data_IF_138001304361
#
_entry.id   IF_138001304361
#
_cell.length_a   1.000
_cell.length_b   1.000
_cell.length_c   1.000
_cell.angle_alpha   90.00
_cell.angle_beta   90.00
_cell.angle_gamma   90.00
#
_symmetry.space_group_name_H-M   'P 1'
#
loop_
_entity.id
_entity.type
_entity.pdbx_description
1 polymer ?
#
# COMPACT_ATOMS: atom_id res chain seq x y z
N UNK A 1 6.70 31.52 -5.71
CA UNK A 1 5.25 30.50 -5.08
C UNK A 1 6.10 29.55 -4.83
N UNK A 2 5.93 29.23 -2.66
CA UNK A 2 6.32 28.00 -2.23
C UNK A 2 5.60 26.49 -2.94
N UNK A 3 6.41 25.70 -3.45
CA UNK A 3 5.93 24.56 -3.88
C UNK A 3 5.21 23.29 -3.05
N UNK A 4 3.89 22.93 -2.56
CA UNK A 4 3.26 22.36 -1.31
C UNK A 4 3.95 21.62 -0.99
N UNK A 5 4.07 21.35 0.42
CA UNK A 5 4.87 20.23 1.24
C UNK A 5 4.12 18.85 0.92
N UNK A 6 4.84 17.82 0.03
CA UNK A 6 3.81 16.86 0.45
C UNK A 6 3.38 16.20 1.55
N UNK A 7 1.84 15.84 1.29
CA UNK A 7 0.97 15.32 2.70
C UNK A 7 0.64 14.03 2.32
N UNK A 8 0.00 13.27 3.53
CA UNK A 8 0.19 11.94 3.97
C UNK A 8 -0.39 11.28 2.46
N UNK A 9 -1.58 11.93 1.84
CA UNK A 9 -1.76 11.05 1.03
C UNK A 9 -1.52 11.17 -0.76
N UNK A 10 -0.46 12.35 -0.84
CA UNK A 10 0.73 12.13 -1.85
C UNK A 10 2.08 11.05 -1.42
N UNK A 11 2.24 11.15 -0.16
CA UNK A 11 3.30 10.04 0.20
C UNK A 11 2.76 8.34 0.06
N UNK A 12 1.72 8.39 0.31
CA UNK A 12 0.92 7.23 -0.06
C UNK A 12 0.50 6.96 -1.64
N UNK A 13 0.22 7.90 -2.42
CA UNK A 13 0.50 7.65 -3.87
C UNK A 13 2.01 7.62 -4.12
N UNK A 14 2.90 8.24 -3.99
CA UNK A 14 4.07 7.89 -3.76
C UNK A 14 4.87 6.49 -3.56
N UNK A 15 4.41 5.99 -2.54
CA UNK A 15 4.75 4.44 -1.90
C UNK A 15 4.04 3.40 -3.11
N UNK A 16 2.78 3.83 -3.56
CA UNK A 16 2.19 2.95 -4.86
C UNK A 16 3.00 3.00 -6.02
N UNK A 17 3.19 3.76 -6.57
CA UNK A 17 4.09 4.59 -8.01
C UNK A 17 5.64 3.59 -7.70
N UNK A 18 6.20 4.09 -6.41
CA UNK A 18 7.44 3.24 -6.24
C UNK A 18 7.24 1.65 -5.89
N UNK A 19 6.30 1.08 -5.36
CA UNK A 19 6.04 -0.60 -4.88
C UNK A 19 5.36 -0.82 -6.95
N UNK A 20 4.89 0.11 -7.42
CA UNK A 20 4.35 -0.36 -8.81
C UNK A 20 5.42 -0.51 -9.72
N UNK A 21 5.89 -0.09 -9.89
CA UNK A 21 7.43 0.25 -10.83
C UNK A 21 8.11 -0.62 -10.46
N UNK A 22 8.66 -1.37 -9.03
CA UNK A 22 9.19 -1.84 -8.01
C UNK A 22 8.89 -3.62 -8.69
N UNK A 23 7.87 -3.91 -8.94
CA UNK A 23 7.19 -5.49 -9.56
C UNK A 23 7.65 -5.60 -10.95
N UNK A 24 7.28 -4.68 -11.75
CA UNK A 24 8.18 -4.72 -13.08
C UNK A 24 9.90 -4.92 -13.29
N UNK A 25 10.20 -3.84 -12.23
CA UNK A 25 12.13 -3.90 -12.68
C UNK A 25 12.37 -3.17 -11.31
N UNK A 26 12.83 -4.66 -10.36
CA UNK A 26 12.88 -4.71 -9.17
C UNK A 26 14.63 -3.98 -9.47
N UNK A 27 14.81 -3.32 -8.49
CA UNK A 27 16.48 -2.98 -8.28
C UNK A 27 17.00 -2.97 -6.77
N UNK A 28 17.97 -3.19 -6.14
CA UNK A 28 18.20 -2.88 -5.15
C UNK A 28 17.94 -1.41 -4.35
N UNK A 29 17.45 -1.33 -3.22
CA UNK A 29 16.15 -0.50 -2.80
C UNK A 29 17.39 0.66 -2.02
N UNK A 30 18.33 0.27 -1.69
CA UNK A 30 19.67 1.18 -1.71
C UNK A 30 19.75 2.12 -2.29
N UNK A 31 19.59 1.83 -3.51
CA UNK A 31 20.21 2.17 -5.15
C UNK A 31 18.90 3.11 -5.48
N UNK A 32 18.03 2.39 -5.90
CA UNK A 32 16.73 2.99 -6.39
C UNK A 32 15.76 4.18 -5.30
N UNK A 33 15.47 3.91 -4.05
CA UNK A 33 14.89 4.85 -2.83
C UNK A 33 15.95 6.25 -3.00
N UNK A 34 17.20 6.50 -2.67
CA UNK A 34 17.68 7.57 -3.25
C UNK A 34 17.39 8.42 -4.51
N UNK A 35 17.32 7.71 -5.62
CA UNK A 35 16.99 8.36 -6.70
C UNK A 35 15.50 8.54 -7.00
N UNK A 36 14.58 7.76 -6.62
CA UNK A 36 13.08 8.31 -6.46
C UNK A 36 12.90 9.21 -5.38
N UNK A 37 13.83 9.77 -4.39
CA UNK A 37 13.35 10.64 -3.46
C UNK A 37 14.10 12.17 -4.35
N UNK A 38 14.92 11.70 -4.97
CA UNK A 38 15.85 13.09 -5.40
C UNK A 38 15.34 14.19 -6.03
N UNK A 39 14.30 13.99 -6.75
CA UNK A 39 13.22 15.49 -7.69
C UNK A 39 12.37 15.60 -6.34
N UNK A 40 11.89 15.32 -5.14
CA UNK A 40 10.85 15.28 -4.36
C UNK A 40 11.19 16.33 -2.95
N UNK A 41 10.27 17.39 -3.00
CA UNK A 41 10.09 17.80 -1.83
C UNK A 41 9.34 16.80 -0.73
N UNK A 42 9.98 16.04 0.38
CA UNK A 42 9.25 15.41 1.08
C UNK A 42 9.92 15.57 2.61
N UNK A 43 8.53 15.94 3.59
CA UNK A 43 9.65 15.66 4.99
C UNK A 43 10.15 14.64 5.36
N UNK A 44 10.93 14.74 6.21
CA UNK A 44 11.85 13.50 7.05
C UNK A 44 10.87 12.48 7.16
N UNK A 45 9.90 13.50 8.18
CA UNK A 45 8.35 12.72 8.95
C UNK A 45 7.56 11.25 7.77
N UNK A 46 7.63 12.20 6.75
CA UNK A 46 6.70 11.62 5.73
C UNK A 46 7.49 10.35 4.46
N UNK A 47 8.99 10.96 4.51
CA UNK A 47 10.17 10.05 4.08
C UNK A 47 10.17 8.68 4.78
N UNK A 48 9.86 9.19 6.17
CA UNK A 48 10.04 7.54 6.95
C UNK A 48 8.99 6.84 6.84
N UNK A 49 8.19 7.33 6.90
CA UNK A 49 6.90 6.85 7.17
C UNK A 49 7.00 5.44 5.57
N UNK A 50 6.87 6.58 4.48
CA UNK A 50 7.10 5.87 3.04
C UNK A 50 8.10 4.62 2.77
N UNK A 51 9.27 4.72 3.56
CA UNK A 51 10.40 3.88 3.67
C UNK A 51 10.15 2.48 3.73
N UNK A 52 9.09 3.34 5.55
CA UNK A 52 8.81 2.07 6.69
C UNK A 52 7.68 0.83 5.62
N UNK A 53 6.80 1.50 4.90
CA UNK A 53 5.63 0.66 4.00
C UNK A 53 6.78 -0.23 3.05
N UNK A 54 7.30 1.04 2.15
CA UNK A 54 8.33 0.32 1.05
C UNK A 54 9.17 -1.17 1.37
N UNK A 55 9.83 -1.15 2.65
CA UNK A 55 10.91 -1.61 3.01
C UNK A 55 9.88 -2.63 3.41
N UNK A 56 8.90 -2.65 4.54
CA UNK A 56 7.76 -3.76 4.95
C UNK A 56 7.47 -4.91 3.87
N UNK A 57 6.39 -3.83 2.67
CA UNK A 57 5.89 -4.39 1.97
C UNK A 57 6.96 -5.36 0.75
N UNK A 58 7.71 -4.64 0.90
CA UNK A 58 8.98 -5.50 -0.24
C UNK A 58 9.60 -7.19 0.44
N UNK A 59 9.48 -6.98 2.31
CA UNK A 59 10.20 -7.77 2.53
C UNK A 59 9.38 -9.20 2.85
N UNK A 60 8.28 -8.60 3.41
CA UNK A 60 7.21 -9.10 3.35
C UNK A 60 6.20 -9.85 1.94
N UNK A 61 6.85 -9.58 1.46
CA UNK A 61 5.82 -9.70 0.17
C UNK A 61 5.34 -11.32 -0.24
N UNK A 62 6.20 -11.84 0.10
CA UNK A 62 5.84 -14.13 0.15
C UNK A 62 4.72 -14.36 1.04
N UNK A 63 4.68 -13.61 2.13
CA UNK A 63 3.66 -13.98 3.44
C UNK A 63 2.56 -13.26 3.08
N UNK A 64 2.38 -12.13 2.74
CA UNK A 64 1.50 -11.29 2.51
C UNK A 64 0.83 -11.76 1.33
N UNK A 65 1.28 -12.11 0.33
CA UNK A 65 0.38 -12.88 -1.46
C UNK A 65 0.02 -13.94 -0.81
N UNK A 66 0.58 -14.78 0.44
CA UNK A 66 0.37 -16.16 1.12
C UNK A 66 -1.33 -16.06 1.41
N UNK A 67 -0.93 -14.96 2.67
CA UNK A 67 -2.21 -14.98 3.49
C UNK A 67 -3.49 -14.29 2.42
N UNK A 68 -3.08 -13.39 1.37
CA UNK A 68 -3.99 -13.15 0.84
C UNK A 68 -4.61 -14.06 -0.25
N UNK A 69 -4.04 -15.09 -0.43
CA UNK A 69 -4.77 -16.48 -1.35
C UNK A 69 -5.39 -16.96 -0.54
N UNK A 70 -5.94 -16.52 0.53
CA UNK A 70 -7.00 -17.57 1.42
C UNK A 70 -8.19 -17.02 0.80
N UNK A 71 -8.08 -15.77 0.67
CA UNK A 71 -9.12 -14.17 0.04
C UNK A 71 -9.75 -14.06 -1.24
N UNK A 72 -8.82 -14.29 -1.76
CA UNK A 72 -8.78 -14.08 -3.45
C UNK A 72 -8.14 -15.10 -3.94
N UNK A 73 -9.10 -16.30 -4.85
CA UNK A 73 -8.70 -17.63 -5.74
C UNK A 73 -7.61 -17.22 -7.06
N UNK A 74 -7.96 -15.60 -7.88
CA UNK A 74 -6.91 -15.54 -8.19
C UNK A 74 -5.82 -14.53 -8.30
N UNK A 75 -5.59 -14.77 -6.63
CA UNK A 75 -4.36 -13.76 -6.16
C UNK A 75 -3.23 -13.90 -7.29
N UNK A 76 -2.42 -14.90 -7.40
CA UNK A 76 -1.50 -14.88 -8.62
C UNK A 76 -1.64 -15.26 -9.94
N UNK A 77 -2.88 -14.89 -10.48
CA UNK A 77 -3.48 -14.60 -12.03
C UNK A 77 -2.98 -13.44 -12.38
N UNK A 78 -2.62 -13.67 -13.29
CA UNK A 78 -2.44 -12.41 -14.43
C UNK A 78 -3.43 -11.63 -14.77
N UNK A 79 -4.83 -12.23 -14.22
CA UNK A 79 -6.23 -11.23 -14.68
C UNK A 79 -6.65 -10.24 -13.17
N UNK A 80 -5.50 -10.66 -11.95
CA UNK A 80 -5.84 -9.50 -10.95
C UNK A 80 -4.60 -8.22 -11.64
N UNK A 81 -5.13 -7.46 -11.17
CA UNK A 81 -4.46 -5.99 -12.22
C UNK A 81 -3.30 -6.23 -10.90
N UNK A 82 -2.27 -5.35 -11.76
CA UNK A 82 -0.68 -4.69 -10.85
C UNK A 82 -1.12 -3.73 -9.90
N UNK A 83 -1.72 -2.65 -10.22
CA UNK A 83 -2.47 -1.97 -9.39
C UNK A 83 -3.08 -2.23 -8.00
N UNK A 84 -4.20 -3.13 -8.32
CA UNK A 84 -5.05 -3.69 -7.11
C UNK A 84 -3.94 -4.44 -6.41
N UNK A 85 -2.63 -5.39 -6.74
CA UNK A 85 -2.09 -6.23 -6.17
C UNK A 85 -1.32 -5.38 -5.23
N UNK A 86 -0.53 -3.92 -5.72
CA UNK A 86 0.17 -3.06 -5.08
C UNK A 86 -0.93 -2.64 -3.88
N UNK A 87 -1.90 -2.19 -3.96
CA UNK A 87 -2.78 -1.48 -3.31
C UNK A 87 -3.18 -2.30 -1.99
N UNK A 88 -3.81 -3.55 -2.14
CA UNK A 88 -4.01 -4.54 -0.91
C UNK A 88 -2.58 -4.60 -0.53
N UNK A 89 -1.37 -5.16 -0.83
CA UNK A 89 -0.20 -5.54 -0.03
C UNK A 89 -0.26 -3.98 0.78
N UNK A 90 -0.21 -3.21 0.14
CA UNK A 90 0.25 -2.00 1.22
C UNK A 90 -0.69 -2.10 2.86
N UNK A 91 -2.01 -1.72 1.82
CA UNK A 91 -3.08 -2.07 3.22
C UNK A 91 -2.92 -3.33 4.34
N UNK A 92 -2.79 -3.92 3.74
CA UNK A 92 -2.95 -5.58 4.69
C UNK A 92 -1.63 -5.62 5.34
N UNK A 93 -0.58 -4.86 5.06
CA UNK A 93 0.49 -4.91 5.81
C UNK A 93 0.94 -3.75 6.59
N UNK A 94 -0.08 -2.29 6.63
CA UNK A 94 -0.44 -1.38 7.62
C UNK A 94 -1.40 -2.32 8.14
N UNK A 95 -2.44 -2.81 7.96
CA UNK A 95 -3.40 -3.53 8.98
C UNK A 95 -2.78 -4.73 9.95
N UNK A 96 -1.36 -5.28 9.69
CA UNK A 96 -0.87 -6.56 10.34
C UNK A 96 0.16 -5.82 11.11
N UNK A 97 0.94 -4.42 10.65
CA UNK A 97 2.16 -4.06 11.18
C UNK A 97 1.78 -3.24 11.59
N UNK A 98 0.77 -2.08 11.22
CA UNK A 98 1.10 -0.55 12.03
C UNK A 98 0.38 -0.66 12.70
N UNK A 99 0.37 -0.47 14.32
CA UNK A 99 -0.62 -0.45 15.07
C UNK A 99 -0.76 1.11 15.43
N UNK A 100 -0.50 2.48 14.35
CA UNK A 100 -0.47 3.88 14.70
C UNK A 100 -1.36 4.11 13.65
N UNK A 101 -2.62 2.91 12.77
CA UNK A 101 -3.04 3.28 11.36
C UNK A 101 -4.45 2.19 11.94
N UNK A 102 -5.26 3.35 11.83
CA UNK A 102 -6.51 2.44 11.83
C UNK A 102 -6.78 1.68 10.67
N UNK A 103 -7.37 0.03 10.84
CA UNK A 103 -7.37 -0.33 9.20
C UNK A 103 -8.25 -0.07 8.50
N UNK A 104 -9.26 0.99 9.21
CA UNK A 104 -10.38 1.35 7.83
C UNK A 104 -9.84 2.27 6.85
N UNK A 105 -9.17 3.36 8.08
CA UNK A 105 -8.36 4.13 6.96
C UNK A 105 -7.16 3.18 6.29
N UNK A 106 -6.48 2.73 6.27
CA UNK A 106 -5.53 1.70 5.58
C UNK A 106 -6.60 1.13 4.47
N UNK A 107 -7.70 0.77 4.56
CA UNK A 107 -8.74 0.01 3.13
C UNK A 107 -9.29 1.15 2.65
N UNK A 108 -9.88 2.46 2.96
CA UNK A 108 -10.35 3.55 2.10
C UNK A 108 -9.02 4.26 1.09
N UNK A 109 -7.61 3.87 1.68
CA UNK A 109 -6.77 4.65 0.70
C UNK A 109 -6.26 3.63 -0.51
N UNK A 110 -6.52 2.56 -0.18
CA UNK A 110 -6.19 1.49 -0.87
C UNK A 110 -7.55 1.23 -2.16
N UNK A 111 -8.28 1.49 -1.92
CA UNK A 111 -9.86 2.11 -2.58
C UNK A 111 -9.57 3.14 -3.23
N UNK A 112 -9.25 4.53 -2.86
CA UNK A 112 -9.32 5.77 -3.37
C UNK A 112 -7.99 5.25 -4.18
N UNK A 113 -7.00 4.69 -4.43
CA UNK A 113 -6.10 4.76 -5.02
C UNK A 113 -6.19 3.38 -6.41
N UNK A 114 -7.13 2.56 -6.46
CA UNK A 114 -7.78 1.52 -6.90
C UNK A 114 -8.57 2.32 -7.60
N UNK A 115 -9.38 2.83 -7.87
CA UNK A 115 -10.45 4.20 -8.40
C UNK A 115 -9.76 4.99 -9.12
N UNK A 116 -8.97 5.60 -8.77
CA UNK A 116 -8.18 6.89 -9.29
C UNK A 116 -7.08 6.01 -10.12
N UNK A 117 -6.11 4.85 -10.07
CA UNK A 117 -5.60 4.78 -11.02
C UNK A 117 -5.53 3.30 -11.68
N UNK A 118 -6.72 2.61 -11.42
CA UNK A 118 -7.18 1.99 -12.38
C UNK A 118 -8.44 2.16 -13.00
N UNK A 119 -9.91 1.53 -11.84
CA UNK A 119 -11.25 1.63 -12.84
C UNK A 119 -11.76 1.61 -11.14
N UNK A 120 -12.71 2.09 -11.36
CA UNK A 120 -14.08 2.15 -10.03
C UNK A 120 -14.63 0.24 -9.68
N UNK A 121 -14.45 -0.38 -11.03
CA UNK A 121 -13.87 -2.06 -10.71
C UNK A 121 -13.31 -2.26 -9.60
N UNK A 122 -12.20 -1.98 -10.25
CA UNK A 122 -11.24 -2.33 -9.18
C UNK A 122 -11.55 -2.10 -7.61
N UNK A 123 -12.09 -0.65 -7.69
CA UNK A 123 -12.04 -0.41 -6.07
C UNK A 123 -13.03 -0.97 -5.25
N UNK A 124 -13.95 -1.36 -6.01
CA UNK A 124 -15.02 -2.48 -5.79
C UNK A 124 -14.27 -3.59 -5.39
N UNK A 125 -13.88 -4.17 -6.21
CA UNK A 125 -12.76 -5.19 -5.57
C UNK A 125 -12.02 -5.15 -4.43
N UNK A 126 -11.04 -4.30 -4.45
CA UNK A 126 -10.46 -3.78 -3.50
C UNK A 126 -11.54 -3.80 -2.24
N UNK A 127 -11.95 -3.10 -2.13
CA UNK A 127 -12.90 -2.71 -1.20
C UNK A 127 -13.41 -3.99 -0.51
N UNK A 128 -14.12 -4.85 -1.19
CA UNK A 128 -14.80 -6.26 -1.45
C UNK A 128 -13.88 -7.46 -0.32
N UNK A 129 -12.78 -7.73 -0.82
CA UNK A 129 -11.69 -7.95 -0.16
C UNK A 129 -11.00 -7.78 1.10
N UNK A 130 -10.22 -6.51 1.27
CA UNK A 130 -10.42 -5.75 2.85
C UNK A 130 -11.43 -6.03 3.39
N UNK A 131 -12.77 -5.85 3.20
CA UNK A 131 -13.50 -5.65 3.96
C UNK A 131 -13.82 -7.25 4.95
N UNK A 132 -12.85 -8.57 3.83
CA UNK A 132 -13.13 -9.69 4.56
C UNK A 132 -11.59 -9.96 5.13
N UNK A 133 -11.21 -9.25 5.31
CA UNK A 133 -9.41 -9.64 5.84
C UNK A 133 -10.12 -8.49 7.42
N UNK A 134 -10.82 -7.16 7.32
CA UNK A 134 -11.19 -6.84 8.37
C UNK A 134 -11.83 -7.16 9.21
N UNK A 135 -12.67 -8.15 8.39
CA UNK A 135 -13.79 -9.05 9.66
C UNK A 135 -13.06 -10.22 10.54
N UNK A 136 -12.00 -10.68 9.68
CA UNK A 136 -10.54 -11.88 10.11
C UNK A 136 -9.91 -11.15 11.50
N UNK A 137 -9.40 -9.98 11.08
CA UNK A 137 -8.26 -9.34 12.59
C UNK A 137 -9.14 -8.72 13.82
N UNK A 138 -7.77 -9.03 14.48
CA UNK A 138 -8.27 -9.04 16.45
C UNK A 138 -7.80 -7.83 16.62
N UNK A 139 -8.29 -6.38 16.00
CA UNK A 139 -7.76 -5.26 16.28
C UNK A 139 -9.01 -4.33 16.00
N UNK A 140 -9.04 -3.20 16.68
CA UNK A 140 -10.08 -2.56 16.74
C UNK A 140 -9.88 -1.49 14.94
N UNK A 141 -10.85 -1.50 14.48
CA UNK A 141 -10.79 -1.26 12.94
C UNK A 141 -10.96 0.35 12.90
N UNK A 142 -11.12 1.35 13.70
CA UNK A 142 -11.47 2.64 13.19
C UNK A 142 -10.78 3.28 14.70
N UNK A 143 -9.34 2.48 14.81
CA UNK A 143 -8.37 3.45 16.07
C UNK A 143 -7.34 2.31 15.91
N UNK A 144 -6.68 3.77 16.87
CA UNK A 144 -4.98 2.82 16.74
C UNK A 144 -5.11 1.92 18.01
N UNK A 145 -4.17 0.98 17.86
CA UNK A 145 -3.91 -0.40 18.65
C UNK A 145 -2.86 -0.02 19.59
N UNK A 146 -1.79 1.04 19.93
CA UNK A 146 -1.14 0.96 20.69
C UNK A 146 -1.48 2.13 21.96
#
# INVERSE_FOLDING_TARGET
MKNPIIGRRRTRELIVQFLFQNDFNPEPLDDALPQFWNDKKISKKEKNFAEKLIFGVIKNKESLDKKMSDYADNWKSERLGSVDRVVIRIALFEILHCDDVPPIVSINEAVHFANDLSSFKSGKFVNGILDRVLNDIDRPHRETSS
#
